data_IF_569446920237
#
_entry.id   IF_569446920237
#
_cell.length_a   1.000
_cell.length_b   1.000
_cell.length_c   1.000
_cell.angle_alpha   90.00
_cell.angle_beta   90.00
_cell.angle_gamma   90.00
#
_symmetry.space_group_name_H-M   'P 1'
#
loop_
_entity.id
_entity.type
_entity.pdbx_description
1 polymer ?
#
# COMPACT_ATOMS: atom_id res chain seq x y z
N UNK A 1 -3.25 -15.25 4.86
CA UNK A 1 -1.84 -15.01 5.89
C UNK A 1 -3.10 -14.98 7.35
N UNK A 2 -2.14 -15.39 8.70
CA UNK A 2 -2.74 -14.97 10.00
C UNK A 2 -2.70 -13.58 9.82
N UNK A 3 -3.35 -13.13 10.89
CA UNK A 3 -3.57 -11.19 10.68
C UNK A 3 -3.37 -10.96 12.30
N UNK A 4 -2.32 -10.44 12.29
CA UNK A 4 -1.32 -10.37 13.66
C UNK A 4 -1.62 -8.62 14.42
N UNK A 5 -2.84 -8.25 15.57
CA UNK A 5 -2.94 -7.09 15.56
C UNK A 5 -2.59 -6.75 17.14
N UNK A 6 -1.13 -6.57 17.45
CA UNK A 6 -0.36 -5.97 18.53
C UNK A 6 -0.01 -4.94 19.13
N UNK A 7 -0.95 -4.04 19.43
CA UNK A 7 -0.71 -2.29 19.59
C UNK A 7 -0.02 -2.19 20.82
N UNK A 8 1.22 -1.81 21.08
CA UNK A 8 1.51 -1.31 22.70
C UNK A 8 0.69 -0.74 23.43
N UNK A 9 0.16 1.07 22.51
CA UNK A 9 -0.56 1.75 22.95
C UNK A 9 -1.80 1.82 22.75
N UNK A 10 -2.84 3.03 23.07
CA UNK A 10 -4.36 2.46 22.49
C UNK A 10 -4.54 2.41 20.97
N UNK A 11 -5.44 1.29 20.58
CA UNK A 11 -5.59 1.67 18.94
C UNK A 11 -7.40 1.31 18.31
N UNK A 12 -7.86 2.63 18.06
CA UNK A 12 -8.83 1.84 17.67
C UNK A 12 -8.78 1.85 15.91
N UNK A 13 -9.43 0.69 15.58
CA UNK A 13 -10.31 0.62 14.30
C UNK A 13 -11.67 0.39 14.11
N UNK A 14 -11.81 1.83 12.86
CA UNK A 14 -13.12 1.77 12.59
C UNK A 14 -13.35 1.20 11.83
N UNK A 15 -12.97 1.15 11.03
CA UNK A 15 -13.37 0.01 9.49
C UNK A 15 -13.53 -1.59 9.93
N UNK A 16 -14.62 -2.22 9.08
CA UNK A 16 -14.45 -4.06 9.31
C UNK A 16 -12.78 -4.21 9.52
N UNK A 17 -13.07 -5.38 9.57
CA UNK A 17 -11.34 -6.40 9.44
C UNK A 17 -12.05 -7.64 9.38
N UNK A 18 -10.93 -8.58 8.67
CA UNK A 18 -11.12 -9.62 7.97
C UNK A 18 -9.68 -10.46 8.05
N UNK A 19 -9.57 -11.81 8.38
CA UNK A 19 -8.41 -12.49 8.08
C UNK A 19 -8.91 -13.45 7.58
N UNK A 20 -7.90 -14.17 6.57
CA UNK A 20 -7.93 -15.20 5.58
C UNK A 20 -7.92 -16.23 6.60
N UNK A 21 -7.13 -16.31 7.18
CA UNK A 21 -6.85 -17.38 8.36
C UNK A 21 -6.93 -17.23 9.81
N UNK A 22 -6.40 -17.23 10.63
CA UNK A 22 -6.37 -16.84 12.22
C UNK A 22 -6.53 -15.04 11.95
N UNK A 23 -7.06 -14.39 12.91
CA UNK A 23 -6.37 -13.07 13.68
C UNK A 23 -5.66 -13.40 15.28
N UNK A 24 -4.99 -13.29 15.53
CA UNK A 24 -4.03 -12.87 16.45
C UNK A 24 -4.17 -11.60 17.11
N UNK A 25 -4.60 -11.69 19.02
CA UNK A 25 -4.61 -10.15 19.10
C UNK A 25 -4.19 -9.93 20.07
N UNK A 26 -3.03 -9.28 20.42
CA UNK A 26 -2.34 -9.30 22.14
C UNK A 26 -1.88 -7.56 22.50
N UNK A 27 -2.99 -6.72 22.61
CA UNK A 27 -2.79 -5.74 23.03
C UNK A 27 -1.77 -5.40 23.93
N UNK A 28 -0.64 -4.80 24.22
CA UNK A 28 -0.56 -3.75 25.49
C UNK A 28 -1.31 -3.21 25.98
N UNK A 29 -2.69 -2.25 25.46
CA UNK A 29 -3.47 -1.71 26.12
C UNK A 29 -4.53 -1.72 25.91
N UNK A 30 -5.64 -1.05 25.32
CA UNK A 30 -6.85 -1.18 24.66
C UNK A 30 -6.95 -1.20 23.18
N UNK A 31 -7.31 -2.09 22.20
CA UNK A 31 -7.76 -2.28 21.43
C UNK A 31 -9.44 -2.42 20.99
N UNK A 32 -9.81 -1.52 20.30
CA UNK A 32 -11.31 -1.13 20.34
C UNK A 32 -11.31 -1.46 18.65
N UNK A 33 -12.51 -2.08 18.14
CA UNK A 33 -13.07 -2.52 17.15
C UNK A 33 -14.12 -1.83 16.79
N UNK A 34 -14.65 -1.06 16.08
CA UNK A 34 -16.12 -0.44 15.83
C UNK A 34 -16.92 -0.84 15.03
N UNK A 35 -16.04 -1.99 14.33
CA UNK A 35 -17.03 -2.69 13.29
C UNK A 35 -16.75 -3.88 13.65
N UNK A 36 -17.98 -4.77 12.58
CA UNK A 36 -17.20 -6.24 12.47
C UNK A 36 -15.88 -6.51 11.90
N UNK A 37 -15.83 -7.48 12.77
CA UNK A 37 -14.36 -8.30 13.11
C UNK A 37 -14.88 -10.19 12.56
N UNK A 38 -13.83 -10.61 11.49
CA UNK A 38 -14.73 -11.61 10.74
C UNK A 38 -13.38 -11.96 10.37
N UNK A 39 -12.93 -13.85 10.45
CA UNK A 39 -11.90 -14.44 10.19
C UNK A 39 -12.54 -15.83 9.42
N UNK A 40 -11.61 -16.50 8.96
CA UNK A 40 -12.03 -17.46 7.98
C UNK A 40 -11.41 -18.97 9.12
N UNK A 41 -10.27 -18.40 9.82
CA UNK A 41 -10.19 -19.33 10.52
C UNK A 41 -10.50 -18.95 12.19
N UNK A 42 -10.08 -18.79 13.64
CA UNK A 42 -10.12 -18.52 14.75
C UNK A 42 -9.41 -17.04 15.16
N UNK A 43 -10.12 -16.23 15.91
CA UNK A 43 -9.87 -15.27 16.59
C UNK A 43 -9.49 -15.64 17.69
N UNK A 44 -8.09 -15.43 18.08
CA UNK A 44 -7.26 -15.84 19.28
C UNK A 44 -6.69 -14.32 20.22
N UNK A 45 -7.01 -14.82 21.32
CA UNK A 45 -6.00 -13.31 21.83
C UNK A 45 -5.03 -14.39 22.54
N UNK A 46 -3.47 -13.14 22.40
CA UNK A 46 -2.72 -13.54 22.31
C UNK A 46 -1.51 -13.83 21.23
N UNK A 47 -0.67 -13.72 21.31
CA UNK A 47 0.20 -14.03 20.50
C UNK A 47 0.55 -14.74 19.20
N UNK A 48 0.67 -14.89 17.94
CA UNK A 48 1.25 -15.46 16.81
C UNK A 48 1.70 -16.70 17.12
N UNK A 49 1.85 -17.99 17.28
CA UNK A 49 2.32 -18.71 17.46
C UNK A 49 4.02 -18.96 17.29
N UNK A 50 4.71 -18.97 17.90
CA UNK A 50 6.35 -18.31 17.39
C UNK A 50 6.88 -16.86 17.38
N UNK A 51 6.20 -16.01 18.10
CA UNK A 51 6.08 -14.69 18.21
C UNK A 51 7.25 -15.07 19.60
N UNK A 52 8.41 -14.57 19.10
CA UNK A 52 9.71 -14.31 20.14
C UNK A 52 9.25 -13.08 21.14
N UNK A 53 8.69 -12.22 20.60
CA UNK A 53 8.63 -10.68 21.24
C UNK A 53 7.27 -10.73 22.24
N UNK A 54 6.45 -11.55 22.64
CA UNK A 54 5.92 -12.02 23.99
C UNK A 54 5.48 -13.25 23.81
N UNK A 55 5.72 -13.25 25.67
CA UNK A 55 5.53 -14.63 26.08
C UNK A 55 4.72 -15.22 26.17
N UNK A 56 3.43 -14.41 25.98
CA UNK A 56 2.25 -14.81 26.68
C UNK A 56 1.43 -13.82 26.22
N UNK A 57 0.08 -13.45 26.62
CA UNK A 57 -1.05 -12.68 26.28
C UNK A 57 -0.68 -11.82 27.71
N UNK A 58 -0.84 -10.24 26.45
CA UNK A 58 -0.27 -9.29 26.98
C UNK A 58 -1.38 -8.34 27.84
N UNK A 59 -1.04 -7.38 28.89
CA UNK A 59 -2.16 -7.44 29.66
C UNK A 59 -3.47 -6.08 29.19
N UNK A 60 -3.34 -5.80 27.95
CA UNK A 60 -4.30 -5.08 27.42
C UNK A 60 -5.88 -5.90 27.25
N UNK A 61 -6.58 -4.90 27.17
CA UNK A 61 -8.55 -5.08 26.69
C UNK A 61 -8.65 -5.13 25.06
N UNK A 62 -9.13 -6.18 24.34
CA UNK A 62 -9.90 -6.10 23.26
C UNK A 62 -11.33 -5.94 23.66
N UNK A 63 -12.05 -4.91 22.71
CA UNK A 63 -13.32 -4.28 22.79
C UNK A 63 -14.03 -4.34 21.24
N UNK A 64 -15.10 -5.38 21.27
CA UNK A 64 -15.69 -5.16 19.83
C UNK A 64 -17.24 -4.60 20.44
N UNK A 65 -17.43 -3.72 19.12
CA UNK A 65 -18.66 -2.66 19.37
C UNK A 65 -19.39 -2.78 18.45
N UNK A 66 -19.09 -4.05 17.54
CA UNK A 66 -20.14 -4.58 16.78
C UNK A 66 -19.60 -6.18 16.84
N UNK A 67 -19.99 -6.80 15.82
CA UNK A 67 -20.28 -8.85 15.75
C UNK A 67 -18.97 -9.41 15.91
N UNK A 68 -18.41 -10.02 16.17
CA UNK A 68 -17.31 -10.81 15.27
C UNK A 68 -17.16 -12.33 15.25
N UNK A 69 -17.16 -12.85 14.30
CA UNK A 69 -17.50 -14.25 13.75
C UNK A 69 -16.15 -14.97 13.56
N UNK A 70 -15.88 -16.00 13.88
CA UNK A 70 -14.64 -17.17 13.22
C UNK A 70 -15.40 -18.37 12.54
N UNK A 71 -14.61 -18.97 11.45
CA UNK A 71 -15.16 -19.81 10.51
C UNK A 71 -15.87 -18.83 9.77
N UNK A 72 -16.19 -17.87 9.02
CA UNK A 72 -16.49 -17.26 8.07
C UNK A 72 -15.99 -17.94 6.66
N UNK A 73 -16.48 -17.07 5.38
CA UNK A 73 -15.77 -17.79 4.41
C UNK A 73 -14.15 -16.65 3.71
N UNK A 74 -13.66 -17.18 3.32
CA UNK A 74 -12.20 -16.62 2.56
C UNK A 74 -12.49 -15.18 1.70
N UNK A 75 -12.20 -13.99 1.68
CA UNK A 75 -11.78 -13.49 0.40
C UNK A 75 -10.95 -13.32 -0.13
N UNK A 76 -11.30 -13.86 -0.91
CA UNK A 76 -10.38 -14.51 -2.18
C UNK A 76 -10.44 -13.16 -3.31
N UNK A 77 -9.20 -13.66 -4.24
CA UNK A 77 -9.00 -12.54 -5.20
C UNK A 77 -9.86 -13.27 -6.66
N UNK A 78 -10.10 -12.59 -7.82
CA UNK A 78 -10.47 -13.35 -8.54
C UNK A 78 -9.74 -13.85 -9.34
N UNK A 79 -8.64 -14.64 -8.92
CA UNK A 79 -7.05 -15.35 -9.79
C UNK A 79 -7.49 -16.68 -9.48
N UNK A 80 -6.95 -17.53 -10.66
CA UNK A 80 -6.86 -19.06 -10.65
C UNK A 80 -6.33 -20.20 -9.34
N UNK A 81 -5.68 -19.32 -8.38
CA UNK A 81 -5.24 -20.36 -6.95
C UNK A 81 -5.48 -19.16 -6.07
N UNK A 82 -7.09 -18.39 -6.12
CA UNK A 82 -7.43 -17.81 -5.18
C UNK A 82 -6.46 -17.13 -4.19
N UNK A 83 -6.28 -17.37 -3.22
CA UNK A 83 -5.77 -16.80 -1.53
C UNK A 83 -4.18 -17.11 -1.24
N UNK A 84 -3.41 -17.55 -2.24
CA UNK A 84 -1.97 -18.30 -1.71
C UNK A 84 -1.31 -16.98 -2.09
N UNK A 85 -0.40 -16.92 -0.98
CA UNK A 85 0.41 -15.69 -1.29
C UNK A 85 1.43 -15.55 -2.16
N UNK A 86 2.24 -16.48 -2.78
CA UNK A 86 3.14 -16.42 -3.66
C UNK A 86 2.23 -16.10 -5.08
N UNK A 87 0.87 -16.42 -5.39
CA UNK A 87 0.49 -16.53 -6.61
C UNK A 87 -0.03 -14.90 -6.13
N UNK A 88 -0.85 -14.32 -5.24
CA UNK A 88 -1.16 -13.63 -4.77
C UNK A 88 0.04 -12.26 -5.07
N UNK A 89 0.73 -12.53 -4.96
CA UNK A 89 2.43 -11.53 -5.38
C UNK A 89 2.55 -11.58 -6.64
N UNK A 90 1.84 -11.97 -7.30
CA UNK A 90 1.84 -11.38 -9.19
C UNK A 90 1.74 -10.72 -9.24
N UNK A 91 0.36 -10.46 -8.74
CA UNK A 91 -0.61 -9.45 -9.48
C UNK A 91 -0.20 -8.08 -9.04
N UNK A 92 1.54 -7.80 -8.30
CA UNK A 92 2.23 -6.43 -8.37
C UNK A 92 3.24 -6.33 -9.56
N UNK A 93 3.46 -7.91 -9.81
CA UNK A 93 4.55 -7.29 -11.13
C UNK A 93 4.33 -7.66 -12.28
N UNK A 94 5.22 -7.29 -13.20
CA UNK A 94 5.27 -7.86 -14.90
C UNK A 94 4.46 -9.08 -15.21
N UNK A 95 4.13 -9.14 -16.34
CA UNK A 95 3.97 -10.66 -17.45
C UNK A 95 5.30 -10.74 -17.27
N UNK A 96 5.18 -12.65 -17.20
CA UNK A 96 6.40 -12.96 -17.27
C UNK A 96 6.90 -13.18 -18.90
N UNK A 97 7.85 -13.27 -18.88
CA UNK A 97 8.30 -13.61 -20.13
C UNK A 97 7.57 -14.59 -21.54
N UNK A 98 7.43 -14.24 -22.66
CA UNK A 98 5.70 -14.91 -22.74
C UNK A 98 4.53 -14.44 -23.05
N UNK A 99 4.48 -13.69 -22.01
CA UNK A 99 2.73 -13.21 -21.44
C UNK A 99 1.69 -13.90 -20.68
N UNK A 100 0.59 -13.73 -20.06
CA UNK A 100 0.56 -14.03 -19.07
C UNK A 100 -0.52 -15.99 -19.88
N UNK A 101 -0.10 -16.70 -19.28
CA UNK A 101 -0.48 -17.87 -19.56
C UNK A 101 -1.75 -18.32 -18.77
N UNK A 102 -2.28 -17.62 -17.38
CA UNK A 102 -3.37 -17.43 -16.66
C UNK A 102 -4.18 -15.95 -17.06
N UNK A 103 -5.55 -15.93 -17.66
CA UNK A 103 -6.36 -14.80 -18.21
C UNK A 103 -6.69 -14.23 -16.59
N UNK A 104 -6.92 -14.99 -15.81
CA UNK A 104 -7.92 -14.69 -14.31
C UNK A 104 -6.37 -13.67 -14.38
N UNK A 105 -5.28 -14.38 -13.67
CA UNK A 105 -4.30 -13.72 -13.09
C UNK A 105 -3.87 -12.29 -13.84
N UNK A 106 -3.86 -12.34 -15.30
CA UNK A 106 -3.80 -11.34 -16.40
C UNK A 106 -4.54 -9.75 -16.05
N UNK A 107 -5.88 -10.35 -16.02
CA UNK A 107 -6.64 -9.23 -15.58
C UNK A 107 -6.62 -8.83 -14.26
N UNK A 108 -6.14 -9.34 -13.18
CA UNK A 108 -5.55 -8.92 -11.73
C UNK A 108 -4.38 -7.72 -11.69
N UNK A 109 -3.29 -8.15 -12.53
CA UNK A 109 -2.26 -7.37 -12.28
C UNK A 109 -2.20 -6.28 -12.81
N UNK A 110 -1.40 -5.32 -12.06
CA UNK A 110 -1.39 -4.18 -11.98
C UNK A 110 -0.62 -3.18 -13.07
N UNK A 111 0.28 -3.99 -13.92
CA UNK A 111 1.11 -4.02 -15.07
C UNK A 111 -0.35 -3.54 -16.03
N UNK A 112 -0.90 -4.68 -16.02
CA UNK A 112 -1.98 -4.71 -17.14
C UNK A 112 -2.98 -3.40 -17.37
N UNK A 113 -3.53 -3.30 -15.89
CA UNK A 113 -4.51 -2.26 -15.89
C UNK A 113 -3.88 -0.77 -15.54
N UNK A 114 -2.69 -0.67 -15.72
CA UNK A 114 -2.43 0.97 -15.99
C UNK A 114 -2.48 1.22 -17.22
N UNK A 115 -2.52 2.70 -16.76
CA UNK A 115 -3.01 3.48 -18.07
C UNK A 115 -1.47 4.16 -18.33
N UNK A 116 -0.38 4.27 -17.19
CA UNK A 116 0.68 4.48 -17.63
C UNK A 116 1.82 3.03 -17.25
N UNK A 117 2.63 2.98 -17.58
CA UNK A 117 4.08 1.95 -17.68
C UNK A 117 5.16 2.95 -17.80
N UNK A 118 5.67 3.38 -16.63
CA UNK A 118 7.05 4.05 -16.47
C UNK A 118 8.41 2.90 -16.11
N UNK A 119 9.12 2.67 -17.05
CA UNK A 119 10.50 2.20 -16.99
C UNK A 119 11.58 2.67 -16.69
N UNK A 120 12.23 1.99 -16.08
CA UNK A 120 13.58 2.98 -15.92
C UNK A 120 14.27 1.76 -16.20
N UNK A 121 15.66 1.66 -16.92
CA UNK A 121 16.43 1.33 -17.47
C UNK A 121 17.88 1.31 -17.29
N UNK A 122 18.92 0.60 -17.21
CA UNK A 122 20.22 1.14 -17.37
C UNK A 122 20.69 1.39 -18.38
N UNK A 123 21.36 2.45 -18.40
CA UNK A 123 21.93 3.15 -19.32
C UNK A 123 22.86 1.93 -20.21
N UNK A 124 22.57 2.49 -21.88
CA UNK A 124 22.97 1.52 -22.98
C UNK A 124 24.82 1.22 -22.58
N UNK A 125 24.84 -0.16 -23.00
CA UNK A 125 25.78 -0.82 -23.09
C UNK A 125 27.00 0.19 -23.66
N UNK A 126 27.91 0.03 -22.66
CA UNK A 126 29.59 1.49 -23.18
C UNK A 126 28.84 2.39 -22.91
N UNK A 127 27.93 3.10 -22.45
CA UNK A 127 27.74 4.53 -21.70
C UNK A 127 29.47 4.90 -20.82
N UNK A 128 29.93 6.37 -21.03
CA UNK A 128 30.78 6.85 -19.61
C UNK A 128 30.06 6.15 -18.72
N UNK A 129 30.81 6.11 -17.28
CA UNK A 129 30.80 6.06 -15.94
C UNK A 129 30.23 7.51 -15.57
N UNK A 130 29.40 7.12 -14.50
CA UNK A 130 28.38 8.00 -14.34
C UNK A 130 26.91 8.56 -15.47
N UNK A 131 26.80 8.31 -16.57
CA UNK A 131 25.56 8.23 -17.25
C UNK A 131 24.65 7.79 -16.36
N UNK A 132 23.12 8.73 -16.84
CA UNK A 132 22.10 8.18 -15.81
C UNK A 132 21.43 7.21 -16.23
N UNK A 133 20.74 5.96 -15.77
CA UNK A 133 19.38 5.67 -15.92
C UNK A 133 18.42 6.55 -17.05
N UNK A 134 18.13 5.08 -17.89
CA UNK A 134 16.67 5.93 -19.01
C UNK A 134 15.45 5.63 -18.24
N UNK A 135 14.77 6.81 -18.15
CA UNK A 135 13.01 6.82 -18.12
C UNK A 135 12.67 6.73 -19.14
N UNK A 136 11.39 5.77 -19.33
CA UNK A 136 10.64 5.24 -20.31
C UNK A 136 9.31 5.37 -20.02
N UNK A 137 8.60 6.14 -20.57
CA UNK A 137 7.20 6.08 -19.86
C UNK A 137 6.12 5.92 -21.29
N UNK A 138 4.88 5.42 -21.19
CA UNK A 138 4.03 5.31 -21.97
C UNK A 138 2.68 4.68 -21.88
N UNK A 139 2.14 4.71 -22.48
CA UNK A 139 0.58 3.98 -22.57
C UNK A 139 0.57 2.74 -21.89
N UNK A 140 -0.38 2.48 -21.15
CA UNK A 140 -0.40 0.98 -20.54
C UNK A 140 -0.75 -0.05 -21.31
N UNK A 141 -0.64 -1.30 -21.43
CA UNK A 141 -0.63 -2.74 -21.83
C UNK A 141 -1.77 -2.99 -22.95
N UNK A 142 -3.03 -1.95 -22.62
CA UNK A 142 -4.38 -2.11 -23.38
C UNK A 142 -3.88 -1.74 -24.71
N UNK A 143 -3.49 -0.69 -24.80
CA UNK A 143 -2.36 0.03 -26.23
C UNK A 143 -1.29 -0.37 -26.65
N UNK A 144 -0.95 -1.80 -26.07
CA UNK A 144 0.40 -2.52 -26.50
C UNK A 144 1.40 -1.14 -26.16
N UNK A 145 1.52 -0.64 -25.54
CA UNK A 145 2.51 0.34 -24.66
C UNK A 145 2.80 1.55 -26.20
N UNK A 146 1.98 1.53 -27.00
CA UNK A 146 2.11 2.35 -28.30
C UNK A 146 2.12 3.53 -28.10
N UNK A 147 1.65 4.22 -27.37
CA UNK A 147 1.71 6.07 -27.27
C UNK A 147 2.64 6.48 -26.33
N UNK A 148 4.01 6.83 -26.69
CA UNK A 148 4.78 7.55 -25.73
C UNK A 148 4.46 8.70 -24.84
N UNK A 149 4.85 8.54 -23.50
CA UNK A 149 4.60 9.88 -23.01
C UNK A 149 5.74 10.39 -22.24
N UNK A 150 5.54 11.75 -21.91
CA UNK A 150 6.95 12.74 -21.35
C UNK A 150 6.98 12.21 -20.11
N UNK A 151 7.38 11.63 -19.92
CA UNK A 151 7.48 11.21 -17.89
C UNK A 151 8.30 12.01 -17.29
N UNK A 152 9.58 13.05 -17.94
CA UNK A 152 10.43 13.91 -17.24
C UNK A 152 10.37 14.77 -16.61
N UNK A 153 9.05 15.55 -16.75
CA UNK A 153 8.11 16.47 -16.42
C UNK A 153 7.48 16.36 -14.35
N UNK A 154 7.46 15.01 -14.34
CA UNK A 154 7.24 14.30 -13.11
C UNK A 154 7.81 13.38 -12.42
N UNK A 155 9.03 12.37 -13.09
CA UNK A 155 9.30 11.78 -12.60
C UNK A 155 11.06 11.80 -12.63
N UNK A 156 11.80 11.64 -11.24
CA UNK A 156 13.10 11.76 -11.42
C UNK A 156 13.86 10.45 -10.62
N UNK A 157 14.94 10.14 -11.44
CA UNK A 157 15.59 8.62 -10.73
C UNK A 157 16.86 9.69 -10.39
N UNK A 158 17.01 8.82 -8.66
CA UNK A 158 18.23 8.29 -7.69
C UNK A 158 18.38 7.44 -7.43
N UNK A 159 19.84 7.56 -7.23
CA UNK A 159 20.71 6.22 -7.01
C UNK A 159 21.45 6.66 -5.24
N UNK A 160 20.78 5.01 -4.60
CA UNK A 160 21.12 6.03 -3.21
C UNK A 160 20.82 6.98 -2.96
N UNK A 161 19.53 7.35 -2.92
CA UNK A 161 18.86 9.08 -2.48
C UNK A 161 18.84 8.62 -1.08
N UNK A 162 18.60 8.12 -0.45
CA UNK A 162 18.18 8.01 1.32
C UNK A 162 18.88 6.80 2.10
N UNK A 163 18.60 6.39 3.29
CA UNK A 163 18.36 5.26 4.19
C UNK A 163 17.31 4.84 4.18
N UNK A 164 17.41 3.25 4.63
CA UNK A 164 16.33 2.46 5.17
C UNK A 164 17.00 1.86 6.07
N UNK A 165 16.96 2.00 7.21
CA UNK A 165 17.16 1.46 8.70
C UNK A 165 17.00 0.21 8.92
N UNK A 166 15.67 -0.13 8.31
CA UNK A 166 14.75 -1.24 8.59
C UNK A 166 15.79 -2.76 7.84
N UNK A 167 16.62 -1.96 6.54
CA UNK A 167 16.84 -2.60 5.82
C UNK A 167 18.06 -2.82 5.62
N UNK A 168 18.83 -1.98 6.17
CA UNK A 168 19.89 -1.99 6.24
C UNK A 168 21.01 -0.87 5.03
N UNK A 169 20.32 -0.45 4.31
CA UNK A 169 20.48 -0.40 2.73
C UNK A 169 20.16 1.37 2.29
N UNK A 170 20.66 1.60 1.19
CA UNK A 170 19.98 2.86 0.49
C UNK A 170 19.10 2.55 -0.37
N UNK A 171 18.53 3.54 -1.51
CA UNK A 171 17.25 3.20 -1.73
C UNK A 171 17.74 3.66 -2.91
N UNK A 172 17.03 3.29 -4.15
CA UNK A 172 17.41 3.54 -5.34
C UNK A 172 16.11 4.40 -5.78
N UNK A 173 16.29 5.35 -5.13
CA UNK A 173 14.52 5.98 -5.64
C UNK A 173 14.21 6.36 -7.10
N UNK A 174 13.12 5.72 -7.61
CA UNK A 174 12.05 6.44 -8.58
C UNK A 174 11.27 7.66 -7.98
N UNK A 175 11.51 8.70 -8.12
CA UNK A 175 10.68 9.52 -7.10
C UNK A 175 9.26 10.10 -8.39
N UNK A 176 7.90 10.02 -8.30
CA UNK A 176 7.06 10.66 -8.81
C UNK A 176 6.77 11.95 -7.99
N UNK A 177 6.72 13.19 -8.68
CA UNK A 177 6.28 14.42 -8.31
C UNK A 177 4.71 14.14 -8.51
N UNK A 178 3.77 13.93 -7.52
CA UNK A 178 2.38 13.80 -7.80
C UNK A 178 1.99 15.32 -8.11
N UNK A 179 1.94 16.29 -7.43
CA UNK A 179 1.87 17.79 -8.27
C UNK A 179 1.96 17.61 -9.21
N UNK A 180 3.45 17.56 -9.87
CA UNK A 180 3.62 17.78 -10.81
C UNK A 180 3.02 16.59 -12.09
N UNK A 181 3.00 15.33 -11.59
CA UNK A 181 1.76 14.67 -12.45
C UNK A 181 0.40 15.13 -12.49
N UNK A 182 -0.27 15.19 -11.63
CA UNK A 182 -1.90 15.84 -11.43
C UNK A 182 -1.73 17.49 -12.58
N UNK A 183 -0.80 18.58 -12.21
CA UNK A 183 -1.07 19.40 -13.51
C UNK A 183 -0.82 19.05 -14.92
N UNK A 184 -0.18 17.64 -14.73
CA UNK A 184 -0.09 17.23 -16.66
C UNK A 184 -1.47 16.40 -16.92
N UNK A 185 -1.75 15.77 -15.90
CA UNK A 185 -2.80 14.53 -15.93
C UNK A 185 -4.30 15.50 -16.47
N UNK A 186 -4.39 16.38 -15.62
CA UNK A 186 -5.23 17.29 -15.23
C UNK A 186 -5.82 18.16 -16.68
N UNK A 187 -4.93 17.93 -17.57
CA UNK A 187 -4.60 19.18 -18.57
C UNK A 187 -4.94 18.17 -19.97
N UNK A 188 -6.23 18.12 -20.45
CA UNK A 188 -7.39 17.47 -21.44
C UNK A 188 -6.39 17.64 -22.83
N UNK A 189 -5.77 18.88 -22.76
CA UNK A 189 -5.74 19.33 -24.12
C UNK A 189 -4.31 19.84 -24.10
N UNK A 190 -3.58 19.33 -23.41
CA UNK A 190 -1.97 19.60 -23.21
C UNK A 190 -1.62 17.90 -23.33
N UNK A 191 -0.05 18.07 -22.56
CA UNK A 191 0.53 16.38 -22.30
C UNK A 191 0.18 15.13 -22.46
N UNK A 192 -1.24 15.15 -21.52
CA UNK A 192 -1.78 14.27 -21.19
C UNK A 192 -3.31 13.88 -22.18
N UNK A 193 -3.56 15.22 -23.30
CA UNK A 193 -4.32 14.73 -24.57
C UNK A 193 -4.36 13.50 -25.19
N UNK A 194 -3.29 13.00 -25.42
CA UNK A 194 -3.29 11.81 -26.07
C UNK A 194 -3.74 10.47 -25.47
N UNK A 195 -3.86 10.27 -24.19
CA UNK A 195 -4.13 9.41 -23.39
C UNK A 195 -5.62 9.78 -22.91
N UNK A 196 -6.26 11.29 -22.69
CA UNK A 196 -7.39 10.95 -22.62
C UNK A 196 -8.40 10.53 -23.96
N UNK A 197 -7.71 10.77 -25.15
CA UNK A 197 -8.36 10.35 -25.96
C UNK A 197 -8.49 8.83 -26.23
N UNK A 198 -7.18 8.34 -25.83
CA UNK A 198 -7.56 7.04 -25.99
C UNK A 198 -8.09 5.75 -24.97
N UNK A 199 -8.20 6.47 -23.41
CA UNK A 199 -8.96 5.90 -22.47
C UNK A 199 -10.00 6.62 -22.11
N UNK A 200 -10.98 7.77 -23.05
CA UNK A 200 -11.86 8.47 -22.27
C UNK A 200 -12.10 8.81 -20.86
N UNK A 201 -10.88 8.75 -20.23
CA UNK A 201 -11.14 9.41 -18.93
C UNK A 201 -9.23 10.07 -18.59
N UNK A 202 -9.77 10.23 -17.78
CA UNK A 202 -8.02 10.86 -17.03
C UNK A 202 -6.92 9.68 -16.79
N UNK A 203 -5.76 9.59 -17.09
CA UNK A 203 -5.19 8.62 -16.59
C UNK A 203 -5.01 8.88 -14.99
N UNK A 204 -5.12 7.92 -14.62
CA UNK A 204 -5.04 7.33 -12.91
C UNK A 204 -4.16 6.46 -12.69
N UNK A 205 -4.10 5.23 -13.20
CA UNK A 205 -3.13 4.23 -12.59
C UNK A 205 -1.89 4.30 -13.26
N UNK A 206 -0.91 4.12 -12.42
CA UNK A 206 0.71 4.37 -12.91
C UNK A 206 1.47 2.74 -12.30
N UNK A 207 2.01 2.32 -13.07
CA UNK A 207 3.24 1.27 -12.87
C UNK A 207 4.19 1.80 -13.21
N UNK A 208 5.14 1.48 -12.44
CA UNK A 208 6.34 1.70 -12.01
C UNK A 208 7.17 0.31 -12.24
N UNK A 209 7.95 0.05 -13.12
CA UNK A 209 9.08 -1.11 -13.66
C UNK A 209 10.39 -0.66 -13.47
N UNK A 210 11.20 -0.98 -12.49
CA UNK A 210 13.09 -1.17 -12.30
C UNK A 210 12.98 -2.08 -12.93
N UNK A 211 13.97 -2.01 -14.42
CA UNK A 211 14.58 -2.92 -14.70
C UNK A 211 16.48 -2.56 -14.98
N UNK A 212 16.66 -1.93 -13.74
CA UNK A 212 18.24 -1.71 -13.68
C UNK A 212 18.65 -3.30 -13.04
N UNK A 213 20.09 -3.19 -13.27
CA UNK A 213 20.78 -4.68 -13.30
C UNK A 213 21.79 -4.04 -13.12
N UNK A 214 22.73 -3.69 -13.89
CA UNK A 214 24.00 -3.12 -13.81
C UNK A 214 24.56 -2.09 -13.31
N UNK A 215 23.30 -0.73 -12.79
CA UNK A 215 23.53 0.12 -12.63
C UNK A 215 23.19 0.56 -10.87
N UNK A 216 23.15 -0.74 -10.43
CA UNK A 216 22.65 -0.55 -9.02
C UNK A 216 23.91 -0.79 -8.17
N UNK A 217 24.01 0.02 -6.85
CA UNK A 217 24.83 0.05 -6.04
C UNK A 217 25.17 -1.25 -5.31
N UNK A 218 26.22 -1.96 -4.48
CA UNK A 218 26.15 -2.91 -3.67
C UNK A 218 25.44 -1.84 -2.43
N UNK A 219 24.50 -2.72 -1.72
CA UNK A 219 24.15 -2.53 0.02
C UNK A 219 22.60 -1.70 -0.26
N UNK A 220 22.15 -1.45 -1.48
CA UNK A 220 21.26 -0.41 -2.31
C UNK A 220 19.83 -1.46 -2.51
N UNK A 221 18.75 -0.75 -2.75
CA UNK A 221 17.15 -1.59 -3.15
C UNK A 221 16.71 -0.64 -3.84
N UNK A 222 16.00 -1.41 -4.88
CA UNK A 222 15.11 -0.52 -5.58
C UNK A 222 13.95 0.43 -4.66
N UNK A 223 13.22 1.40 -4.79
CA UNK A 223 12.24 1.98 -4.05
C UNK A 223 11.50 3.10 -5.47
N UNK A 224 9.75 3.14 -5.35
CA UNK A 224 9.11 3.89 -5.26
C UNK A 224 8.82 5.27 -4.82
N UNK A 225 8.75 6.67 -4.68
CA UNK A 225 8.45 7.42 -4.08
C UNK A 225 7.44 8.39 -4.49
N UNK A 226 6.60 8.57 -3.81
CA UNK A 226 5.16 9.43 -3.95
C UNK A 226 5.93 10.90 -2.76
N UNK A 227 5.79 11.90 -4.22
CA UNK A 227 6.05 13.16 -3.15
C UNK A 227 5.43 14.53 -3.49
N UNK A 228 5.60 15.19 -2.76
CA UNK A 228 4.37 16.22 -2.97
C UNK A 228 2.70 15.79 -3.84
N UNK A 229 2.55 15.19 -3.11
CA UNK A 229 1.48 14.62 -2.72
C UNK A 229 -0.27 15.00 -2.43
N UNK A 230 0.03 16.03 -1.71
CA UNK A 230 -1.25 16.52 -0.57
C UNK A 230 -2.73 17.20 -1.72
N UNK A 231 -2.27 16.96 -2.71
CA UNK A 231 -3.27 17.01 -4.16
C UNK A 231 -3.13 16.09 -5.20
N UNK A 232 -3.93 15.40 -5.52
CA UNK A 232 -4.10 14.18 -6.74
C UNK A 232 -4.75 14.85 -8.06
N UNK A 233 -4.82 14.28 -9.38
CA UNK A 233 -5.50 14.35 -10.09
C UNK A 233 -6.88 14.20 -9.78
N UNK A 234 -7.76 14.64 -10.93
CA UNK A 234 -9.35 14.89 -10.55
C UNK A 234 -9.65 13.44 -10.38
N UNK A 235 -9.52 12.52 -11.32
CA UNK A 235 -9.78 10.99 -11.43
C UNK A 235 -9.21 9.94 -10.82
N UNK A 236 -8.61 10.52 -9.81
CA UNK A 236 -7.76 9.58 -8.14
C UNK A 236 -6.19 9.41 -8.79
N UNK A 237 -5.80 8.96 -8.21
CA UNK A 237 -4.10 7.98 -8.69
C UNK A 237 -3.94 6.60 -7.34
N UNK A 238 -3.46 5.43 -8.33
CA UNK A 238 -2.77 3.83 -8.04
C UNK A 238 -1.82 4.50 -8.70
N UNK A 239 -0.80 4.35 -7.47
CA UNK A 239 0.49 4.15 -8.33
C UNK A 239 0.73 2.45 -7.55
N UNK A 240 1.54 1.67 -8.76
CA UNK A 240 1.53 0.37 -8.59
C UNK A 240 3.04 -0.10 -8.82
N UNK A 241 3.65 -0.91 -7.99
CA UNK A 241 5.00 -1.75 -8.35
C UNK A 241 4.96 -3.28 -7.93
N UNK A 242 5.65 -3.35 -8.64
CA UNK A 242 6.69 -4.73 -7.33
C UNK A 242 7.94 -4.62 -6.04
N UNK A 243 8.26 -2.93 -6.84
CA UNK A 243 9.29 -2.90 -5.51
C UNK A 243 8.55 -2.03 -4.50
N UNK A 244 9.52 -1.65 -3.17
CA UNK A 244 9.23 -0.90 -1.72
C UNK A 244 8.51 0.28 -2.74
N UNK A 245 7.31 1.02 -1.99
CA UNK A 245 6.55 2.48 -1.85
C UNK A 245 7.29 3.49 -0.71
N UNK A 246 7.43 4.09 -1.00
CA UNK A 246 8.15 5.44 -0.27
C UNK A 246 6.94 6.36 -0.28
N UNK A 247 6.12 6.91 0.94
CA UNK A 247 5.41 8.20 0.90
C UNK A 247 5.74 9.21 1.45
N UNK A 248 6.33 10.54 1.16
CA UNK A 248 7.30 11.79 1.49
C UNK A 248 5.70 12.59 1.38
N UNK A 249 5.64 13.24 3.28
CA UNK A 249 5.07 13.88 3.34
C UNK A 249 3.24 13.69 3.32
N UNK A 250 2.85 14.64 3.41
CA UNK A 250 0.88 14.45 3.21
C UNK A 250 0.26 13.87 2.29
N UNK A 251 -0.17 13.19 1.82
CA UNK A 251 -0.54 12.47 0.01
C UNK A 251 -2.09 12.83 1.09
N UNK A 252 -2.87 13.05 -0.70
CA UNK A 252 -4.34 13.29 -0.82
C UNK A 252 -4.91 14.32 0.14
N UNK A 253 -4.83 15.05 0.61
CA UNK A 253 -5.50 15.82 1.92
C UNK A 253 -6.52 16.86 1.12
N UNK A 254 -6.35 17.46 0.16
CA UNK A 254 -7.17 18.78 -0.38
C UNK A 254 -7.28 18.41 -1.72
N UNK A 255 -8.25 19.04 -1.95
CA UNK A 255 -8.58 19.42 -3.44
C UNK A 255 -8.64 20.90 -3.69
N UNK A 256 -9.23 21.06 -5.04
CA UNK A 256 -9.15 22.92 -5.37
C UNK A 256 -10.46 23.36 -4.63
N UNK A 257 -10.91 22.94 -3.79
CA UNK A 257 -12.17 23.34 -2.92
C UNK A 257 -12.61 23.22 -1.51
N UNK A 258 -11.31 22.70 -0.98
CA UNK A 258 -10.75 22.75 0.73
C UNK A 258 -9.75 21.35 0.87
N UNK A 259 -9.91 21.28 2.22
CA UNK A 259 -8.48 20.25 3.07
C UNK A 259 -9.41 19.92 3.78
N UNK A 260 -8.92 17.99 3.68
CA UNK A 260 -9.44 16.87 4.53
C UNK A 260 -8.45 17.26 6.24
N UNK A 261 -9.24 17.06 7.38
CA UNK A 261 -8.61 17.09 8.61
C UNK A 261 -9.04 15.88 9.06
N UNK A 262 -7.81 15.21 10.22
CA UNK A 262 -8.91 14.23 10.81
C UNK A 262 -8.65 13.15 10.25
N UNK A 263 -10.12 12.97 10.71
CA UNK A 263 -10.67 11.37 9.57
C UNK A 263 -11.76 12.22 8.51
N UNK A 264 -11.40 13.27 8.42
CA UNK A 264 -12.62 13.67 7.09
C UNK A 264 -11.66 13.41 6.06
N UNK A 265 -12.58 12.99 4.82
CA UNK A 265 -12.09 12.88 3.35
C UNK A 265 -13.06 13.34 2.32
N UNK A 266 -13.48 14.37 2.73
CA UNK A 266 -14.46 14.92 1.87
C UNK A 266 -13.84 15.65 0.68
N UNK A 267 -12.54 16.26 0.73
CA UNK A 267 -11.62 16.43 -0.06
C UNK A 267 -10.30 16.02 -0.85
N UNK A 268 -10.73 14.91 -0.49
CA UNK A 268 -9.61 13.39 -1.18
C UNK A 268 -10.17 13.09 -1.86
N UNK A 269 -8.90 12.24 -3.10
CA UNK A 269 -9.98 11.80 -4.15
C UNK A 269 -9.54 10.26 -4.18
N UNK A 270 -10.05 9.61 -5.22
CA UNK A 270 -9.73 7.70 -4.87
C UNK A 270 -8.38 7.75 -5.21
N UNK A 271 -7.85 6.91 -4.05
CA UNK A 271 -6.08 6.82 -3.95
C UNK A 271 -5.62 5.30 -3.94
N UNK A 272 -4.74 4.62 -4.51
CA UNK A 272 -4.45 3.74 -3.74
C UNK A 272 -2.88 3.43 -3.96
N UNK A 273 -1.88 2.66 -3.15
CA UNK A 273 -0.75 2.54 -2.53
C UNK A 273 -0.31 1.11 -3.22
N UNK A 274 0.20 0.69 -3.50
CA UNK A 274 0.40 -0.88 -4.45
C UNK A 274 1.95 -1.15 -4.50
N UNK A 275 2.75 -2.19 -3.93
CA UNK A 275 3.97 -2.40 -3.31
C UNK A 275 4.08 -3.86 -2.89
N UNK A 276 5.78 -3.61 -2.93
CA UNK A 276 6.32 -4.67 -1.83
C UNK A 276 5.94 -4.65 -0.65
N UNK A 277 5.89 -3.07 -0.10
CA UNK A 277 5.83 -2.65 1.05
C UNK A 277 5.79 -1.16 1.27
N UNK A 278 4.89 -0.44 2.21
CA UNK A 278 4.90 1.18 1.86
C UNK A 278 5.55 1.48 3.49
N UNK A 279 6.32 2.25 2.90
CA UNK A 279 7.23 3.38 3.75
C UNK A 279 6.70 4.38 4.17
N UNK A 280 5.86 5.18 4.82
CA UNK A 280 5.78 6.80 5.47
C UNK A 280 7.29 7.28 5.95
N UNK A 281 7.30 8.53 5.13
CA UNK A 281 8.32 9.29 5.53
C UNK A 281 7.32 10.69 5.82
N UNK A 282 7.86 11.15 6.97
CA UNK A 282 7.20 12.50 7.58
C UNK A 282 7.68 13.49 6.97
N UNK A 283 6.48 14.65 6.94
CA UNK A 283 6.54 16.01 6.82
C UNK A 283 7.70 16.50 7.07
N UNK A 284 8.44 16.36 8.10
CA UNK A 284 9.81 16.22 8.85
C UNK A 284 11.13 15.85 7.71
N UNK A 285 10.94 14.89 6.91
CA UNK A 285 11.74 14.53 6.18
C UNK A 285 12.52 15.05 5.27
N UNK A 286 13.69 14.74 5.29
CA UNK A 286 14.94 15.44 4.84
C UNK A 286 15.98 14.50 4.12
N UNK A 287 16.22 14.48 2.55
CA UNK A 287 16.70 12.94 1.94
C UNK A 287 18.24 12.93 2.81
N UNK A 288 18.67 14.55 2.97
CA UNK A 288 20.45 14.89 3.54
C UNK A 288 20.10 14.26 4.83
N UNK A 289 19.70 14.75 5.57
CA UNK A 289 19.78 14.20 7.30
C UNK A 289 19.35 12.41 7.23
N UNK A 290 18.53 12.21 6.44
CA UNK A 290 18.87 10.28 6.44
C UNK A 290 19.77 9.80 5.30
N UNK A 291 20.18 10.89 4.73
CA UNK A 291 21.68 10.00 4.00
C UNK A 291 22.77 9.42 5.07
N UNK A 292 23.22 8.16 4.25
CA UNK A 292 24.07 7.03 4.90
C UNK A 292 25.21 7.63 5.65
N UNK A 293 24.73 8.33 6.66
CA UNK A 293 25.50 8.83 7.96
C UNK A 293 25.10 7.78 9.38
N UNK A 294 26.30 7.86 9.90
CA UNK A 294 26.54 7.14 11.32
C UNK A 294 25.15 7.28 12.55
N UNK A 295 24.16 8.21 12.17
CA UNK A 295 22.92 8.53 12.81
C UNK A 295 21.56 7.88 11.48
N UNK A 296 21.94 7.19 11.12
CA UNK A 296 20.69 6.81 9.93
C UNK A 296 19.47 6.38 10.30
N UNK A 297 18.63 7.37 10.04
CA UNK A 297 17.08 7.38 10.01
C UNK A 297 16.93 7.40 12.03
N UNK A 298 15.70 7.65 12.36
CA UNK A 298 15.43 7.97 13.79
C UNK A 298 15.19 9.49 13.49
N UNK A 299 15.60 10.38 12.87
CA UNK A 299 15.59 11.84 12.57
C UNK A 299 14.27 12.00 13.50
N UNK A 300 13.41 13.36 14.16
CA UNK A 300 12.57 14.25 14.42
C UNK A 300 11.61 14.04 13.17
N UNK A 301 10.41 13.47 13.25
CA UNK A 301 9.24 13.68 12.67
C UNK A 301 8.64 14.60 12.58
N UNK A 302 7.03 14.90 11.24
CA UNK A 302 6.43 15.89 11.54
C UNK A 302 5.01 15.52 11.36
N UNK A 303 4.03 15.58 11.96
CA UNK A 303 2.89 15.12 12.05
C UNK A 303 2.16 15.12 10.25
N UNK A 304 1.68 13.70 10.12
CA UNK A 304 1.53 13.62 8.72
C UNK A 304 0.30 13.18 8.31
N UNK A 305 -0.53 13.34 7.47
CA UNK A 305 -1.73 12.68 7.14
C UNK A 305 -1.44 11.84 5.59
N UNK A 306 -1.82 10.67 5.23
CA UNK A 306 -2.04 9.91 4.05
C UNK A 306 -3.26 9.45 4.35
N UNK A 307 -3.93 9.56 3.01
CA UNK A 307 -5.63 9.11 2.06
C UNK A 307 -4.98 8.18 1.36
N UNK A 308 -5.42 7.33 1.33
CA UNK A 308 -4.80 6.06 0.87
C UNK A 308 -5.59 4.84 0.98
N UNK A 309 -5.91 3.92 -0.23
CA UNK A 309 -5.76 2.20 -0.17
C UNK A 309 -4.51 1.80 0.05
N UNK A 310 -4.11 0.62 0.74
CA UNK A 310 -2.74 0.39 0.93
C UNK A 310 -3.07 -1.05 0.16
N UNK A 311 -2.61 -1.47 -0.44
CA UNK A 311 -1.63 -2.95 -0.98
C UNK A 311 -0.62 -3.22 -1.15
N UNK A 312 -0.23 -4.43 0.33
CA UNK A 312 1.15 -4.39 0.15
C UNK A 312 1.21 -5.98 1.08
N UNK A 313 2.57 -6.08 0.82
CA UNK A 313 3.17 -7.33 1.77
C UNK A 313 3.86 -7.17 3.08
N UNK A 314 3.86 -8.00 3.90
CA UNK A 314 4.35 -8.01 5.17
C UNK A 314 5.84 -8.90 5.47
N UNK A 315 6.22 -8.67 6.21
CA UNK A 315 7.41 -9.64 6.76
C UNK A 315 6.65 -10.93 7.69
N UNK A 316 7.21 -12.60 7.45
CA UNK A 316 6.64 -12.82 8.17
C UNK A 316 6.99 -13.03 9.80
N UNK A 317 5.96 -13.54 11.06
CA UNK A 317 6.48 -13.35 12.05
C UNK A 317 7.19 -15.43 12.34
N UNK A 318 8.31 -15.35 12.54
CA UNK A 318 8.89 -16.68 12.79
C UNK A 318 9.13 -16.61 14.42
N UNK A 319 9.91 -17.97 14.68
CA UNK A 319 10.83 -18.30 16.24
C UNK A 319 11.83 -16.84 16.52
N UNK A 320 12.59 -16.62 15.55
CA UNK A 320 13.75 -15.87 15.97
C UNK A 320 13.18 -14.12 15.72
N UNK A 321 12.03 -13.89 15.34
CA UNK A 321 11.27 -11.90 14.85
C UNK A 321 9.51 -11.98 14.84
N UNK A 322 9.38 -11.24 15.36
CA UNK A 322 7.96 -10.72 15.12
C UNK A 322 7.88 -9.79 13.96
N UNK A 323 6.78 -10.20 13.43
CA UNK A 323 6.83 -9.01 11.89
C UNK A 323 6.61 -7.57 12.25
N UNK A 324 6.05 -7.28 13.35
CA UNK A 324 5.55 -5.76 13.78
C UNK A 324 3.67 -5.66 13.62
N UNK A 325 3.15 -7.40 12.93
CA UNK A 325 1.57 -6.62 13.47
C UNK A 325 1.21 -5.41 12.23
N UNK A 326 0.14 -5.28 12.42
CA UNK A 326 -1.05 -4.49 11.75
C UNK A 326 -0.62 -2.95 12.03
N UNK A 327 0.47 -2.64 13.20
CA UNK A 327 0.51 -1.83 13.89
C UNK A 327 1.77 -0.89 13.48
N UNK A 328 2.78 -1.76 12.58
CA UNK A 328 3.60 -1.19 11.56
C UNK A 328 3.75 -2.11 10.14
N UNK A 329 2.06 -2.00 9.96
CA UNK A 329 2.31 -2.48 8.34
C UNK A 329 2.58 -1.28 7.30
N UNK A 330 2.12 -0.13 7.93
CA UNK A 330 2.81 1.12 7.20
C UNK A 330 3.99 1.42 8.29
N UNK A 331 5.49 1.42 7.33
CA UNK A 331 7.13 1.32 7.75
C UNK A 331 6.87 3.08 7.94
N UNK A 332 8.32 3.20 9.13
CA UNK A 332 8.56 4.17 9.71
C UNK A 332 9.61 4.38 9.48
N UNK A 333 10.50 5.13 9.33
CA UNK A 333 11.78 5.66 9.45
C UNK A 333 12.46 6.99 10.38
N UNK A 334 11.62 7.25 10.92
CA UNK A 334 12.09 8.41 12.16
C UNK A 334 11.41 8.28 13.17
N UNK A 335 11.92 9.32 14.04
CA UNK A 335 11.19 9.46 15.27
C UNK A 335 10.34 9.93 15.41
N UNK A 336 9.12 9.35 15.62
CA UNK A 336 7.67 9.89 15.43
C UNK A 336 7.45 9.96 17.14
N UNK A 337 8.07 10.51 17.96
CA UNK A 337 7.57 10.19 19.75
C UNK A 337 7.15 12.01 19.23
N UNK A 338 5.64 11.94 19.78
CA UNK A 338 5.07 13.42 20.04
C UNK A 338 4.61 13.61 18.90
N UNK A 339 4.68 13.14 17.61
CA UNK A 339 3.88 13.01 16.52
C UNK A 339 3.10 12.56 15.83
N UNK A 340 1.81 12.69 15.08
CA UNK A 340 0.84 11.43 14.96
C UNK A 340 1.01 11.32 13.83
N UNK A 341 0.92 10.20 12.96
CA UNK A 341 0.57 9.82 11.64
C UNK A 341 -1.32 9.75 11.69
N UNK A 342 -1.64 10.42 10.82
CA UNK A 342 -3.45 10.65 10.33
C UNK A 342 -3.44 9.35 9.49
N UNK A 343 -3.78 8.32 8.93
CA UNK A 343 -4.53 7.50 7.88
C UNK A 343 -5.37 7.04 7.59
N UNK A 344 -6.12 8.22 6.65
CA UNK A 344 -7.85 7.14 6.02
C UNK A 344 -7.57 6.27 4.81
N UNK A 345 -8.04 5.29 5.20
CA UNK A 345 -7.65 4.20 3.83
C UNK A 345 -8.74 2.80 4.01
N UNK A 346 -7.85 1.52 3.77
CA UNK A 346 -7.85 0.51 3.78
C UNK A 346 -6.77 -0.24 3.87
N UNK A 347 -6.37 -1.23 4.37
CA UNK A 347 -5.07 -1.95 4.26
C UNK A 347 -5.32 -3.39 3.94
N UNK A 348 -4.70 -3.51 3.33
CA UNK A 348 -4.75 -5.01 2.69
C UNK A 348 -3.45 -5.75 2.31
N UNK A 349 -3.35 -6.84 3.00
CA UNK A 349 -2.13 -7.41 3.38
C UNK A 349 -2.45 -8.75 2.58
N UNK A 350 -2.09 -9.51 1.72
CA UNK A 350 -1.88 -10.57 0.57
C UNK A 350 -0.84 -11.13 0.23
N UNK A 351 0.39 -10.81 0.55
CA UNK A 351 1.54 -11.69 0.54
C UNK A 351 2.52 -11.44 1.62
N UNK A 352 3.93 -12.27 1.63
CA UNK A 352 5.09 -11.38 2.44
C UNK A 352 5.58 -11.33 1.25
N UNK A 353 6.30 -9.97 1.79
CA UNK A 353 7.56 -9.16 1.03
C UNK A 353 8.53 -9.94 0.43
N UNK A 354 9.20 -9.50 -0.74
CA UNK A 354 10.36 -10.42 -1.56
C UNK A 354 11.24 -9.36 -1.52
N UNK A 355 10.87 -8.09 -1.15
CA UNK A 355 12.39 -6.92 -1.55
C UNK A 355 12.71 -6.35 -0.12
N UNK A 356 11.55 -5.76 0.50
CA UNK A 356 11.85 -4.98 1.99
C UNK A 356 11.63 -6.04 3.02
N UNK A 357 12.73 -6.91 2.89
CA UNK A 357 12.53 -8.28 4.03
C UNK A 357 13.03 -7.83 5.21
N UNK A 358 13.72 -6.72 5.92
CA UNK A 358 13.68 -6.33 7.14
C UNK A 358 13.30 -6.56 7.69
N UNK A 359 13.89 -7.44 9.28
CA UNK A 359 13.19 -7.23 10.31
C UNK A 359 12.91 -6.71 10.97
N UNK A 360 11.34 -6.85 11.53
CA UNK A 360 11.31 -5.56 12.70
C UNK A 360 12.44 -5.50 14.02
N UNK A 361 12.72 -4.44 14.33
CA UNK A 361 13.65 -4.37 15.57
C UNK A 361 13.73 -3.69 16.60
N UNK A 362 11.91 -3.42 17.01
CA UNK A 362 11.44 -2.48 17.63
C UNK A 362 11.91 -1.20 17.54
N UNK A 363 11.32 -0.11 19.26
CA UNK A 363 11.72 1.54 18.87
C UNK A 363 13.09 1.86 19.23
N UNK A 364 13.46 3.00 18.59
CA UNK A 364 14.88 3.39 18.97
C UNK A 364 16.16 2.86 18.13
N UNK A 365 15.70 2.29 16.98
CA UNK A 365 16.43 1.69 16.14
C UNK A 365 16.97 2.65 15.03
N UNK A 366 16.02 2.61 14.13
CA UNK A 366 15.30 3.35 13.18
C UNK A 366 14.35 4.05 13.05
N UNK A 367 13.52 3.88 13.59
CA UNK A 367 12.41 4.78 14.37
C UNK A 367 11.48 4.69 15.49
N UNK A 368 10.78 5.48 15.82
CA UNK A 368 9.61 5.54 17.43
C UNK A 368 8.58 5.60 16.38
N UNK A 369 7.24 4.90 17.30
CA UNK A 369 5.81 5.24 16.62
C UNK A 369 5.22 6.44 16.70
N UNK A 370 4.09 6.47 15.68
CA UNK A 370 3.73 7.55 15.91
C UNK A 370 2.28 7.64 16.99
N UNK A 371 1.73 8.58 17.36
CA UNK A 371 0.48 8.68 17.45
C UNK A 371 -0.44 8.39 16.50
N UNK A 372 -0.98 7.10 16.45
CA UNK A 372 -1.90 6.66 15.22
C UNK A 372 -3.23 6.98 14.98
N UNK A 373 -3.45 7.85 14.80
CA UNK A 373 -5.17 8.18 14.07
C UNK A 373 -5.81 7.13 13.13
N UNK A 374 -5.93 6.27 12.92
CA UNK A 374 -6.08 5.48 11.87
C UNK A 374 -7.57 4.76 11.76
N UNK A 375 -8.15 5.52 10.59
CA UNK A 375 -9.43 5.26 10.44
C UNK A 375 -9.75 4.60 8.72
N UNK A 376 -10.72 3.89 8.68
CA UNK A 376 -11.20 3.44 7.41
C UNK A 376 -12.10 4.73 6.72
N UNK A 377 -11.74 4.73 5.07
CA UNK A 377 -11.82 6.03 4.53
C UNK A 377 -13.53 5.54 4.05
N UNK A 378 -14.42 6.33 4.50
CA UNK A 378 -16.35 5.86 4.09
C UNK A 378 -16.35 6.37 2.56
N UNK A 379 -15.20 6.94 1.91
CA UNK A 379 -15.43 6.93 0.42
C UNK A 379 -15.48 5.71 0.01
N UNK A 380 -14.87 4.74 -0.25
CA UNK A 380 -14.22 3.32 -0.23
C UNK A 380 -15.80 2.46 -0.40
N UNK A 381 -16.64 2.96 0.09
CA UNK A 381 -18.45 2.24 0.27
C UNK A 381 -19.18 2.21 -0.76
N UNK A 382 -18.57 3.92 -1.77
CA UNK A 382 -19.18 4.09 -2.98
C UNK A 382 -18.01 3.68 -4.05
N UNK A 383 -18.97 2.92 -4.91
CA UNK A 383 -18.04 2.17 -6.03
C UNK A 383 -17.20 3.12 -6.79
N UNK A 384 -18.52 4.56 -6.80
CA UNK A 384 -17.58 5.68 -7.78
C UNK A 384 -16.48 6.50 -7.15
N UNK A 385 -16.04 5.96 -5.92
CA UNK A 385 -14.85 6.48 -5.13
C UNK A 385 -14.22 5.41 -4.51
N UNK A 386 -13.90 4.63 -5.64
CA UNK A 386 -12.97 3.35 -5.69
C UNK A 386 -11.95 3.97 -5.97
N UNK A 387 -10.00 3.32 -5.58
CA UNK A 387 -8.79 3.93 -6.37
C UNK A 387 -9.44 3.13 -7.76
N UNK A 388 -8.66 4.05 -9.19
CA UNK A 388 -8.14 3.08 -10.08
C UNK A 388 -7.64 1.63 -10.24
N UNK A 389 -8.03 0.89 -10.86
CA UNK A 389 -7.93 -0.63 -10.56
C UNK A 389 -7.93 -1.10 -9.68
N UNK A 390 -8.75 -1.00 -8.69
CA UNK A 390 -9.55 -1.70 -7.31
C UNK A 390 -9.89 -2.94 -7.78
N UNK A 391 -9.18 -3.84 -7.00
CA UNK A 391 -9.68 -5.48 -7.69
C UNK A 391 -10.91 -5.49 -6.70
N UNK A 392 -11.52 -6.31 -7.67
CA UNK A 392 -13.40 -6.87 -7.05
C UNK A 392 -13.47 -8.25 -6.34
N UNK A 393 -13.84 -8.55 -5.27
CA UNK A 393 -14.29 -9.77 -5.02
C UNK A 393 -15.55 -10.20 -5.04
N UNK A 394 -15.91 -11.29 -5.53
CA UNK A 394 -17.49 -12.02 -5.16
C UNK A 394 -18.01 -12.44 -4.00
N UNK A 395 -18.58 -12.82 -3.35
CA UNK A 395 -18.89 -13.42 -2.25
C UNK A 395 -20.31 -13.81 -2.29
N UNK A 396 -20.53 -15.12 -2.38
CA UNK A 396 -21.51 -15.92 -2.97
C UNK A 396 -22.16 -15.65 -1.20
N UNK A 397 -23.31 -15.29 -1.10
CA UNK A 397 -24.33 -15.16 -0.17
C UNK A 397 -25.34 -16.42 0.04
N UNK A 398 -25.73 -17.46 0.91
CA UNK A 398 -26.80 -18.40 0.42
C UNK A 398 -27.11 -17.72 1.56
N UNK A 399 -28.56 -18.04 1.49
CA UNK A 399 -30.27 -18.05 2.02
C UNK A 399 -30.81 -18.71 1.97
N UNK A 400 -31.85 -18.88 2.80
CA UNK A 400 -33.00 -19.88 2.48
C UNK A 400 -34.24 -19.17 2.18
N UNK A 401 -34.59 -19.44 0.98
CA UNK A 401 -36.07 -18.87 0.92
C UNK A 401 -36.92 -19.21 2.11
N UNK A 402 -37.40 -18.85 2.94
CA UNK A 402 -38.72 -18.88 3.95
C UNK A 402 -39.93 -19.14 2.57
N UNK A 403 -40.46 -19.96 2.37
CA UNK A 403 -41.43 -19.65 1.56
C UNK A 403 -42.48 -19.89 2.71
N UNK A 404 -43.52 -18.77 2.93
CA UNK A 404 -44.65 -18.93 3.61
C UNK A 404 -45.24 -19.86 3.45
N UNK A 405 -45.81 -20.99 4.10
CA UNK A 405 -46.63 -21.94 3.78
C UNK A 405 -47.96 -21.79 3.64
N UNK A 406 -48.91 -21.91 2.58
CA UNK A 406 -49.94 -21.44 2.25
C UNK A 406 -50.82 -21.68 3.18
N UNK A 407 -51.65 -21.14 3.83
CA UNK A 407 -52.72 -20.94 5.17
C UNK A 407 -53.25 -21.79 4.54
N UNK A 408 -53.49 -22.77 5.54
CA UNK A 408 -54.51 -24.18 5.31
C UNK A 408 -55.75 -23.60 5.74
N UNK A 409 -56.05 -22.66 5.79
CA UNK A 409 -57.72 -22.11 6.19
C UNK A 409 -58.14 -21.13 5.16
N UNK A 410 -57.40 -20.96 3.80
CA UNK A 410 -57.80 -20.64 2.63
C UNK A 410 -57.93 -21.50 1.65
N UNK A 411 -59.47 -22.35 2.06
CA UNK A 411 -59.93 -22.87 1.40
C UNK A 411 -61.28 -22.12 0.50
#
# INVERSE_FOLDING_TARGET
MDLEVEPGPNMTVTGRVHGNRNIYQNPGANLTYQSHVTSAGNIINGPVPGDPSHSGIDNGTVTYNGEHDSKTAQLTLPISSGSDPNTVYEIVKPPPAGGDSDATMGKERYYNKADIIIRVTDPPAGSPPGTPPVVIGTSGSYNLLATPVNVGGFVTVSTNKFYNGREGKGVNAIDINVGAFKAWADNPAGGASSLWTLYGHEPGLLYVLDQRTASIPSGTEPGVRVLNGAQLPNGGLTVATADPIYVQGDFNTRDSSGVSVGSDTTHTKPASLVGDAITVLSNGWTDSANATSSKGNLHDASSTTVNAAILAGIVQTTSGSYSGGVENFPRFLANWSGDTLTYNGSMVVMFYSRIATGLWRGTGTYYNPPTRNWTFDNNFLNPNKQPPGTPAFRVLIRGDWLTLGRDPTAG
#
